data_IF_515930066707
#
_entry.id   IF_515930066707
#
_cell.length_a   1.000
_cell.length_b   1.000
_cell.length_c   1.000
_cell.angle_alpha   90.00
_cell.angle_beta   90.00
_cell.angle_gamma   90.00
#
_symmetry.space_group_name_H-M   'P 1'
#
loop_
_entity.id
_entity.type
_entity.pdbx_description
1 polymer ?
#
# COMPACT_ATOMS: atom_id res chain seq x y z
N UNK A 1 -14.52 5.02 -9.85
CA UNK A 1 -15.72 4.38 -10.52
C UNK A 1 -16.93 3.70 -9.76
N UNK A 2 -16.81 2.98 -8.84
CA UNK A 2 -18.04 1.95 -7.80
C UNK A 2 -18.98 3.38 -7.18
N UNK A 3 -17.87 4.44 -6.86
CA UNK A 3 -18.76 5.66 -5.90
C UNK A 3 -19.54 6.14 -7.26
N UNK A 4 -19.43 6.02 -8.42
CA UNK A 4 -19.98 7.09 -9.63
C UNK A 4 -21.23 6.87 -9.64
N UNK A 5 -21.76 5.54 -9.88
CA UNK A 5 -23.14 5.03 -10.09
C UNK A 5 -24.12 5.20 -9.50
N UNK A 6 -24.47 4.94 -8.13
CA UNK A 6 -24.86 5.31 -7.07
C UNK A 6 -24.99 6.78 -6.60
N UNK A 7 -24.00 7.96 -7.30
CA UNK A 7 -24.41 8.80 -6.73
C UNK A 7 -24.73 9.80 -8.18
N UNK A 8 -24.46 9.14 -9.31
CA UNK A 8 -25.22 9.98 -10.37
C UNK A 8 -26.75 9.18 -10.56
N UNK A 9 -27.70 8.18 -9.97
CA UNK A 9 -28.56 8.36 -9.80
C UNK A 9 -29.48 9.00 -9.19
N UNK A 10 -29.01 9.26 -7.53
CA UNK A 10 -28.95 10.41 -6.49
C UNK A 10 -28.93 11.45 -7.54
N UNK A 11 -28.17 11.94 -7.74
CA UNK A 11 -27.93 12.98 -8.71
C UNK A 11 -29.51 13.89 -10.03
N UNK A 12 -30.11 12.33 -10.11
CA UNK A 12 -30.84 12.14 -11.53
C UNK A 12 -32.45 12.69 -10.63
N UNK A 13 -32.33 12.33 -9.21
CA UNK A 13 -33.72 11.67 -8.54
C UNK A 13 -33.95 13.48 -7.57
N UNK A 14 -33.00 13.71 -7.07
CA UNK A 14 -32.56 14.23 -6.02
C UNK A 14 -31.42 15.77 -5.85
N UNK A 15 -31.56 16.47 -7.01
CA UNK A 15 -30.30 17.42 -6.69
C UNK A 15 -30.18 18.34 -5.82
N UNK A 16 -31.58 18.57 -5.07
CA UNK A 16 -31.16 19.77 -3.71
C UNK A 16 -30.95 18.66 -2.27
N UNK A 17 -30.96 17.46 -2.37
CA UNK A 17 -30.33 16.37 -1.23
C UNK A 17 -28.64 16.33 -1.62
N UNK A 18 -28.39 17.16 -2.38
CA UNK A 18 -26.82 16.59 -2.78
C UNK A 18 -25.83 17.21 -1.84
N UNK A 19 -26.29 18.87 -1.02
CA UNK A 19 -25.82 19.69 0.00
C UNK A 19 -25.72 18.54 1.39
N UNK A 20 -26.73 17.86 1.17
CA UNK A 20 -27.29 17.08 2.60
C UNK A 20 -25.96 15.98 2.57
N UNK A 21 -25.82 15.29 1.29
CA UNK A 21 -25.03 13.87 1.14
C UNK A 21 -24.09 14.31 1.63
N UNK A 22 -23.26 15.31 0.57
CA UNK A 22 -21.78 15.75 1.04
C UNK A 22 -21.72 15.90 2.50
N UNK A 23 -22.62 16.36 3.23
CA UNK A 23 -22.01 16.35 4.97
C UNK A 23 -22.75 15.43 5.30
N UNK A 24 -23.46 14.76 5.30
CA UNK A 24 -23.62 13.54 6.21
C UNK A 24 -23.35 12.06 5.63
N UNK A 25 -22.88 12.18 4.31
CA UNK A 25 -22.79 10.55 3.92
C UNK A 25 -21.48 10.69 3.04
N UNK A 26 -20.20 11.05 3.36
CA UNK A 26 -19.50 11.86 2.50
C UNK A 26 -18.59 10.25 1.68
N UNK A 27 -18.87 9.04 1.88
CA UNK A 27 -18.59 8.04 1.44
C UNK A 27 -18.86 7.80 0.31
N UNK A 28 -19.81 8.32 -0.26
CA UNK A 28 -21.14 8.02 -1.33
C UNK A 28 -20.60 9.34 -2.30
N UNK A 29 -19.99 10.26 -2.38
CA UNK A 29 -19.83 11.08 -3.17
C UNK A 29 -18.70 10.95 -3.96
N UNK A 30 -18.83 11.60 -5.53
CA UNK A 30 -17.21 11.13 -6.10
C UNK A 30 -16.41 12.26 -5.57
N UNK A 31 -15.08 12.19 -5.48
CA UNK A 31 -13.73 13.12 -5.34
C UNK A 31 -13.82 14.61 -5.57
N UNK A 32 -15.08 15.09 -6.78
CA UNK A 32 -15.33 16.29 -7.43
C UNK A 32 -15.86 16.79 -6.44
N UNK A 33 -16.54 16.25 -5.75
CA UNK A 33 -17.39 17.28 -4.84
C UNK A 33 -17.48 17.18 -3.42
N UNK A 34 -15.87 16.78 -3.36
CA UNK A 34 -15.30 17.47 -1.86
C UNK A 34 -15.48 18.33 -1.37
N UNK A 35 -15.59 18.90 0.17
CA UNK A 35 -15.75 20.39 0.28
C UNK A 35 -13.49 20.34 1.02
N UNK A 36 -13.02 21.58 1.43
CA UNK A 36 -11.65 21.76 1.72
C UNK A 36 -11.30 20.61 3.17
N UNK A 37 -12.54 20.84 4.05
CA UNK A 37 -12.33 20.14 4.71
C UNK A 37 -12.28 18.78 5.08
N UNK A 38 -12.86 18.58 3.81
CA UNK A 38 -12.72 17.01 3.45
C UNK A 38 -11.11 16.49 3.14
N UNK A 39 -10.74 17.73 2.05
CA UNK A 39 -9.26 17.22 1.55
C UNK A 39 -8.46 17.66 2.43
N UNK A 40 -8.41 17.86 3.52
CA UNK A 40 -7.75 18.54 4.43
C UNK A 40 -7.86 17.17 5.78
N UNK A 41 -9.10 16.72 5.41
CA UNK A 41 -8.74 15.29 6.83
C UNK A 41 -8.15 14.25 5.86
N UNK A 42 -8.49 14.06 4.77
CA UNK A 42 -7.62 13.12 3.95
C UNK A 42 -6.25 13.18 4.01
N UNK A 43 -5.76 14.75 3.89
CA UNK A 43 -4.50 14.93 3.97
C UNK A 43 -3.71 14.33 5.56
N UNK A 44 -4.93 14.82 6.46
CA UNK A 44 -4.13 14.34 7.79
C UNK A 44 -4.37 12.63 8.13
N UNK A 45 -5.18 11.95 7.39
CA UNK A 45 -5.04 11.13 7.72
C UNK A 45 -4.00 10.00 6.87
N UNK A 46 -3.50 10.40 5.90
CA UNK A 46 -2.19 10.42 5.50
C UNK A 46 -0.77 10.48 5.89
N UNK A 47 -1.32 12.01 6.52
CA UNK A 47 0.07 11.96 7.62
C UNK A 47 0.21 10.72 8.82
N UNK A 48 -1.06 10.86 9.13
CA UNK A 48 -1.10 9.70 10.85
C UNK A 48 -0.68 8.06 9.86
N UNK A 49 -0.67 7.68 8.59
CA UNK A 49 -0.59 6.35 8.48
C UNK A 49 1.21 6.66 8.17
N UNK A 50 1.75 7.85 8.09
CA UNK A 50 2.91 7.75 7.69
C UNK A 50 3.56 8.03 9.05
N UNK A 51 2.76 8.57 9.64
CA UNK A 51 3.59 8.60 11.13
C UNK A 51 3.32 7.48 11.98
N UNK A 52 2.20 6.39 11.56
CA UNK A 52 2.69 4.99 12.01
C UNK A 52 3.30 4.06 11.43
N UNK A 53 3.91 4.29 10.24
CA UNK A 53 4.90 3.52 9.19
C UNK A 53 6.05 3.98 9.58
N UNK A 54 6.62 5.38 10.02
CA UNK A 54 7.94 5.75 10.45
C UNK A 54 7.98 4.80 11.94
N UNK A 55 7.08 4.89 12.76
CA UNK A 55 7.39 3.93 14.11
C UNK A 55 7.55 2.57 14.29
N UNK A 56 6.44 2.24 13.15
CA UNK A 56 7.09 0.68 13.02
C UNK A 56 8.22 0.20 12.26
N UNK A 57 8.80 1.38 11.06
CA UNK A 57 10.44 0.81 10.19
C UNK A 57 10.94 1.27 11.75
N UNK A 58 11.19 2.02 12.37
CA UNK A 58 12.03 1.96 13.36
C UNK A 58 12.16 1.29 14.20
N UNK A 59 10.81 0.77 15.31
CA UNK A 59 11.29 -0.50 15.93
C UNK A 59 11.67 -1.71 15.10
N UNK A 60 11.59 -2.06 13.74
CA UNK A 60 11.53 -3.36 13.13
C UNK A 60 13.38 -2.80 12.81
N UNK A 61 14.02 -2.07 12.43
CA UNK A 61 15.02 -1.81 12.48
C UNK A 61 15.98 -1.89 13.13
N UNK A 62 15.52 -1.57 14.55
CA UNK A 62 15.98 -1.87 16.01
C UNK A 62 15.99 -3.32 16.55
N UNK A 63 15.19 -3.89 15.58
CA UNK A 63 15.12 -5.60 16.05
C UNK A 63 15.68 -6.22 15.11
N UNK A 64 15.93 -5.38 13.90
CA UNK A 64 17.27 -6.45 12.86
C UNK A 64 18.70 -5.93 13.36
N UNK A 65 18.86 -4.87 13.84
CA UNK A 65 20.32 -4.48 14.40
C UNK A 65 20.83 -5.98 15.44
N UNK A 66 19.85 -6.91 15.99
CA UNK A 66 19.87 -7.54 17.12
C UNK A 66 20.10 -8.94 16.31
N UNK A 67 19.29 -9.01 15.11
CA UNK A 67 19.57 -10.44 14.44
C UNK A 67 20.67 -10.22 13.24
N UNK A 68 21.51 -11.11 13.23
CA UNK A 68 22.11 -11.41 12.49
C UNK A 68 21.34 -12.35 11.53
N UNK A 69 21.44 -11.34 9.90
CA UNK A 69 21.24 -12.39 8.81
C UNK A 69 20.22 -11.75 7.43
N UNK A 70 19.59 -10.29 8.01
CA UNK A 70 18.83 -9.92 6.81
C UNK A 70 18.77 -8.13 7.24
N UNK A 71 19.86 -8.01 6.23
CA UNK A 71 20.33 -6.31 6.11
C UNK A 71 19.05 -5.71 5.19
N UNK A 72 19.14 -4.39 5.79
CA UNK A 72 17.57 -3.74 4.79
C UNK A 72 18.35 -3.50 3.40
N UNK A 73 19.36 -3.52 2.93
CA UNK A 73 20.07 -3.58 1.71
C UNK A 73 19.84 -4.89 1.17
N UNK A 74 20.13 -5.38 1.33
CA UNK A 74 19.68 -6.90 0.83
C UNK A 74 17.97 -6.83 -0.20
N UNK A 75 17.38 -5.80 1.00
CA UNK A 75 15.98 -5.87 0.17
C UNK A 75 15.95 -4.70 -1.15
N UNK A 76 17.13 -3.87 -1.21
CA UNK A 76 17.12 -2.99 -2.81
C UNK A 76 17.83 -3.76 -3.67
N UNK A 77 18.48 -5.15 -3.48
CA UNK A 77 18.72 -5.74 -4.47
C UNK A 77 18.35 -6.59 -4.95
N UNK A 78 17.40 -6.27 -6.53
CA UNK A 78 16.99 -7.56 -6.89
C UNK A 78 17.10 -8.74 -6.72
N UNK A 79 18.29 -9.13 -6.69
CA UNK A 79 18.80 -10.68 -7.50
C UNK A 79 18.98 -11.05 -6.21
N UNK A 80 19.73 -9.94 -4.34
CA UNK A 80 20.07 -10.68 -2.81
C UNK A 80 18.31 -10.72 -2.49
N UNK A 81 16.94 -9.83 -3.09
CA UNK A 81 15.96 -10.00 -2.31
C UNK A 81 15.17 -11.78 -3.07
N UNK A 82 15.06 -11.76 -4.43
CA UNK A 82 14.97 -13.19 -4.74
C UNK A 82 15.18 -14.42 -3.96
N UNK A 83 16.81 -13.87 -3.70
CA UNK A 83 17.43 -15.51 -3.06
C UNK A 83 16.70 -15.30 -1.84
N UNK A 84 16.55 -14.34 -0.87
CA UNK A 84 15.84 -14.15 0.45
C UNK A 84 14.33 -15.04 0.12
N UNK A 85 13.43 -14.64 -0.97
CA UNK A 85 12.82 -15.37 -1.08
C UNK A 85 12.50 -16.55 -0.88
N UNK A 86 13.52 -17.49 -1.97
CA UNK A 86 13.73 -18.63 -2.07
C UNK A 86 14.23 -19.42 -0.74
N UNK A 87 14.63 -18.58 -0.05
CA UNK A 87 15.29 -19.52 1.43
C UNK A 87 14.08 -19.15 2.36
N UNK A 88 13.50 -18.65 2.62
CA UNK A 88 12.39 -17.80 3.63
C UNK A 88 10.78 -17.95 3.25
N UNK A 89 10.86 -17.87 1.81
CA UNK A 89 9.29 -17.59 1.53
C UNK A 89 8.27 -18.21 2.34
N UNK A 90 8.94 -19.37 2.53
CA UNK A 90 7.55 -20.34 2.94
C UNK A 90 6.88 -19.72 4.28
N UNK A 91 8.38 -19.48 4.84
CA UNK A 91 7.82 -18.73 6.30
C UNK A 91 6.90 -17.24 6.07
N UNK A 92 6.86 -16.96 5.01
CA UNK A 92 6.13 -15.53 4.87
C UNK A 92 4.88 -15.48 4.17
N UNK A 93 4.77 -17.02 3.75
CA UNK A 93 3.32 -17.17 3.64
C UNK A 93 2.16 -16.61 4.03
N UNK A 94 1.14 -16.25 3.97
CA UNK A 94 0.17 -15.65 4.78
C UNK A 94 -0.73 -16.12 5.48
N UNK A 95 -0.55 -18.05 5.43
CA UNK A 95 -1.19 -19.06 6.49
C UNK A 95 -0.25 -19.11 7.52
N UNK A 96 1.11 -18.63 6.77
CA UNK A 96 1.54 -19.66 8.36
C UNK A 96 2.32 -17.98 9.15
N UNK A 97 1.97 -16.97 9.32
CA UNK A 97 2.08 -15.70 10.09
C UNK A 97 0.96 -16.00 10.61
N UNK A 98 1.51 -15.51 12.09
CA UNK A 98 0.59 -15.59 12.57
C UNK A 98 0.17 -14.01 13.14
N UNK A 99 -1.40 -13.90 14.34
CA UNK A 99 -2.37 -13.14 14.13
C UNK A 99 -2.20 -11.59 14.41
N UNK A 100 -0.45 -11.11 14.85
CA UNK A 100 -0.40 -10.01 15.82
C UNK A 100 0.64 -9.86 14.36
N UNK A 101 1.35 -10.29 13.83
CA UNK A 101 2.19 -9.93 12.74
C UNK A 101 1.44 -9.47 11.71
N UNK A 102 -0.31 -10.25 11.33
CA UNK A 102 -0.92 -10.26 10.24
C UNK A 102 -1.59 -8.82 10.67
N UNK A 103 -1.73 -8.27 11.82
CA UNK A 103 -2.14 -7.02 12.51
C UNK A 103 -1.51 -6.05 12.16
N UNK A 104 -0.15 -6.29 12.47
CA UNK A 104 0.93 -5.03 11.83
C UNK A 104 1.01 -5.26 10.32
N UNK A 105 0.97 -6.43 9.34
CA UNK A 105 1.04 -5.87 8.11
C UNK A 105 -0.10 -4.78 7.55
N UNK A 106 -1.25 -5.27 8.09
CA UNK A 106 -2.80 -5.00 7.77
C UNK A 106 -3.02 -3.60 7.94
N UNK A 107 -2.22 -3.06 9.74
CA UNK A 107 -2.09 -1.49 9.67
C UNK A 107 -1.13 -0.90 9.21
N UNK A 108 0.35 -1.21 8.90
CA UNK A 108 1.67 -1.03 7.60
C UNK A 108 0.42 -0.47 6.46
N UNK A 109 -0.50 -1.51 5.96
CA UNK A 109 -1.00 -1.06 4.68
C UNK A 109 -1.85 0.10 4.60
N UNK A 110 -2.73 0.31 5.81
CA UNK A 110 -3.34 1.27 5.77
C UNK A 110 -4.59 0.34 6.22
N UNK A 111 -4.56 -0.86 6.32
CA UNK A 111 -6.18 -1.54 6.20
C UNK A 111 -6.23 -1.63 7.58
N UNK A 112 -7.61 -1.87 7.67
CA UNK A 112 -8.07 -2.52 9.09
C UNK A 112 -7.26 -3.81 9.69
N UNK A 113 -7.06 -3.77 10.89
CA UNK A 113 -6.13 -4.25 11.83
C UNK A 113 -6.90 -5.01 13.19
N UNK A 114 -7.76 -5.06 13.35
CA UNK A 114 -9.20 -5.84 14.00
C UNK A 114 -9.44 -7.15 13.39
N UNK A 115 -9.28 -7.86 13.70
CA UNK A 115 -10.13 -9.42 13.93
C UNK A 115 -9.55 -11.08 13.93
N UNK A 116 -10.06 -11.77 13.88
CA UNK A 116 -9.47 -13.31 13.54
C UNK A 116 -8.07 -13.14 12.35
N UNK A 117 -7.22 -13.93 12.89
CA UNK A 117 -6.50 -14.27 11.72
C UNK A 117 -6.23 -14.55 10.85
N UNK A 118 -7.69 -15.54 10.43
CA UNK A 118 -8.54 -15.40 9.05
C UNK A 118 -8.91 -14.21 8.76
N UNK A 119 -9.27 -13.66 9.04
CA UNK A 119 -9.77 -12.21 8.20
C UNK A 119 -8.82 -11.88 8.60
N UNK A 120 -7.75 -11.03 9.05
CA UNK A 120 -6.29 -10.37 8.81
C UNK A 120 -6.08 -10.99 7.17
N UNK A 121 -5.62 -12.30 7.42
CA UNK A 121 -5.50 -12.51 5.83
C UNK A 121 -6.60 -12.54 4.98
N UNK A 122 -7.61 -12.74 5.09
CA UNK A 122 -8.48 -12.60 3.85
C UNK A 122 -8.13 -11.46 3.60
N UNK A 123 -7.84 -10.15 4.41
CA UNK A 123 -8.03 -8.87 3.97
C UNK A 123 -6.56 -8.66 3.35
N UNK A 124 -5.68 -8.80 3.94
CA UNK A 124 -4.23 -8.74 3.85
C UNK A 124 -4.44 -9.66 1.88
N UNK A 125 -4.42 -10.40 1.58
CA UNK A 125 -4.54 -11.34 0.39
C UNK A 125 -5.67 -10.73 -0.63
N UNK A 126 -6.81 -10.18 0.10
CA UNK A 126 -7.55 -8.90 -1.33
C UNK A 126 -7.27 -7.88 -1.39
N UNK A 127 -6.39 -7.59 -0.34
CA UNK A 127 -5.37 -6.30 -0.70
C UNK A 127 -4.45 -6.40 -1.93
N UNK A 128 -3.21 -7.36 -1.61
CA UNK A 128 -2.05 -7.96 -2.20
C UNK A 128 -3.30 -8.75 -3.81
N UNK A 129 -4.08 -9.06 -3.71
CA UNK A 129 -4.33 -9.27 -5.47
C UNK A 129 -4.79 -8.12 -5.89
N UNK A 130 -5.49 -7.38 -5.16
CA UNK A 130 -5.90 -5.95 -5.66
C UNK A 130 -4.38 -5.21 -6.96
N UNK A 131 -3.82 -4.85 -5.44
CA UNK A 131 -1.83 -4.03 -6.40
C UNK A 131 -1.73 -5.24 -7.44
N UNK A 132 -1.70 -6.91 -7.53
CA UNK A 132 -1.04 -7.25 -8.71
C UNK A 132 -2.53 -7.15 -9.80
N UNK A 133 -3.24 -6.81 -9.74
CA UNK A 133 -4.23 -6.63 -10.94
C UNK A 133 -3.75 -5.44 -11.63
N UNK A 134 -3.84 -4.24 -10.33
CA UNK A 134 -3.26 -2.59 -10.68
C UNK A 134 -1.94 -2.66 -11.15
N UNK A 135 -0.86 -3.60 -10.50
CA UNK A 135 0.59 -3.53 -11.29
C UNK A 135 0.49 -3.95 -13.03
N UNK A 136 -0.32 -5.10 -13.31
CA UNK A 136 -0.72 -5.34 -14.85
C UNK A 136 -1.19 -4.41 -15.24
N UNK A 137 -2.06 -3.33 -14.96
CA UNK A 137 -2.63 -2.27 -15.73
C UNK A 137 -1.09 -0.97 -15.57
N UNK A 138 -0.61 -0.92 -14.60
CA UNK A 138 0.93 0.15 -15.23
C UNK A 138 1.63 -0.46 -15.59
N UNK A 139 1.70 -1.53 -15.97
CA UNK A 139 3.15 -2.27 -16.95
C UNK A 139 2.63 -2.11 -17.78
N UNK A 140 1.09 -1.89 -18.83
CA UNK A 140 1.04 -1.82 -19.78
C UNK A 140 0.44 -0.35 -20.27
N UNK A 141 0.07 0.83 -19.34
CA UNK A 141 0.25 1.92 -19.39
C UNK A 141 1.61 2.53 -19.73
N UNK A 142 2.54 2.20 -18.45
CA UNK A 142 3.36 2.99 -18.43
C UNK A 142 3.41 3.76 -17.41
N UNK A 143 4.73 3.88 -16.33
CA UNK A 143 4.44 4.74 -15.20
C UNK A 143 4.43 6.06 -15.17
N UNK A 144 5.27 6.43 -16.73
CA UNK A 144 5.76 7.99 -17.08
C UNK A 144 4.23 8.59 -17.25
N UNK A 145 3.21 8.05 -17.08
CA UNK A 145 2.18 8.99 -18.00
C UNK A 145 1.28 9.08 -16.31
N UNK A 146 1.62 8.75 -15.32
CA UNK A 146 0.92 8.87 -14.26
C UNK A 146 0.75 10.55 -13.76
N UNK A 147 -0.04 11.24 -13.33
CA UNK A 147 0.15 12.33 -12.90
C UNK A 147 0.66 12.43 -11.58
N UNK A 148 1.08 13.37 -10.93
CA UNK A 148 1.61 13.34 -9.34
C UNK A 148 0.95 13.03 -8.09
N UNK A 149 -0.56 12.94 -8.36
CA UNK A 149 -1.54 12.75 -7.44
C UNK A 149 -1.84 10.70 -7.49
N UNK A 150 -1.59 10.11 -8.78
CA UNK A 150 -1.89 8.97 -9.77
C UNK A 150 -0.70 8.60 -8.39
N UNK A 151 0.21 8.90 -9.06
CA UNK A 151 1.98 8.19 -8.30
C UNK A 151 1.80 8.31 -7.40
N UNK A 152 1.76 9.68 -6.57
CA UNK A 152 0.91 9.41 -5.11
C UNK A 152 0.63 8.46 -4.40
N UNK A 153 -0.84 8.22 -5.40
CA UNK A 153 -2.18 7.58 -4.44
C UNK A 153 -1.28 5.75 -4.60
N UNK A 154 -0.56 5.58 -5.89
CA UNK A 154 -0.09 3.92 -6.54
C UNK A 154 1.05 3.46 -5.76
N UNK A 155 1.89 4.43 -4.81
CA UNK A 155 2.80 4.34 -4.42
C UNK A 155 2.97 3.99 -2.89
N UNK A 156 1.55 4.88 -2.45
CA UNK A 156 0.80 4.78 -0.92
C UNK A 156 0.64 2.83 -0.64
N UNK A 157 -0.73 3.10 -1.81
CA UNK A 157 -0.91 1.84 -1.64
C UNK A 157 -0.25 0.61 -1.28
N UNK A 158 0.71 0.73 -1.87
CA UNK A 158 1.91 -0.08 -1.90
C UNK A 158 2.58 -0.31 -1.09
N UNK A 159 2.17 0.79 0.22
CA UNK A 159 3.11 0.49 1.40
C UNK A 159 4.15 1.32 0.96
N UNK A 160 4.53 2.18 0.47
CA UNK A 160 5.86 3.05 0.22
C UNK A 160 5.54 4.49 0.71
N UNK A 161 6.37 5.39 1.08
CA UNK A 161 6.31 6.79 1.62
C UNK A 161 6.28 7.83 0.15
N UNK A 162 5.21 8.47 0.46
CA UNK A 162 4.91 9.76 -0.38
C UNK A 162 4.90 11.25 -0.36
N UNK A 163 4.93 11.64 1.65
CA UNK A 163 4.91 12.93 1.58
C UNK A 163 6.43 13.11 1.91
N UNK A 164 6.21 14.23 1.52
CA UNK A 164 8.35 15.31 0.97
C UNK A 164 8.78 14.17 0.31
N UNK A 165 8.16 13.56 -0.61
CA UNK A 165 9.22 12.50 -1.71
C UNK A 165 9.19 13.50 -2.78
N UNK A 166 10.36 13.30 -3.72
CA UNK A 166 10.20 13.80 -5.13
C UNK A 166 9.78 13.02 -5.68
N UNK A 167 9.34 13.67 -7.04
CA UNK A 167 8.37 12.90 -8.35
C UNK A 167 9.29 11.70 -8.33
N UNK A 168 10.32 12.04 -9.32
CA UNK A 168 11.01 11.42 -9.78
C UNK A 168 11.86 10.06 -8.61
N UNK A 169 12.12 10.50 -7.17
CA UNK A 169 11.57 8.72 -5.82
C UNK A 169 11.01 8.67 -6.04
N UNK A 170 9.62 9.07 -6.03
CA UNK A 170 7.92 8.11 -6.34
C UNK A 170 8.30 7.05 -7.36
N UNK A 171 8.94 7.79 -8.89
CA UNK A 171 8.83 7.04 -10.08
C UNK A 171 9.76 5.64 -9.73
N UNK A 172 11.09 5.89 -9.45
CA UNK A 172 12.17 4.99 -9.18
C UNK A 172 11.44 4.12 -8.01
N UNK A 173 10.91 4.11 -6.91
CA UNK A 173 10.49 3.42 -6.01
C UNK A 173 9.00 2.50 -6.36
N UNK A 174 8.40 3.18 -7.24
CA UNK A 174 7.45 2.44 -8.40
C UNK A 174 8.34 0.89 -9.65
N UNK A 175 8.38 1.82 -10.22
CA UNK A 175 9.59 1.25 -10.92
C UNK A 175 10.26 0.14 -10.71
N UNK A 176 11.46 0.05 -9.49
CA UNK A 176 11.49 -1.05 -8.45
C UNK A 176 10.57 -1.85 -8.18
N UNK A 177 9.90 -1.76 -6.90
CA UNK A 177 8.41 -2.65 -7.10
C UNK A 177 7.82 -3.30 -8.03
N UNK A 178 7.54 -2.63 -9.12
CA UNK A 178 7.10 -3.43 -10.21
C UNK A 178 8.24 -4.72 -10.71
N UNK A 179 9.33 -4.25 -11.13
CA UNK A 179 10.41 -5.20 -11.54
C UNK A 179 10.87 -6.37 -10.36
N UNK A 180 10.06 -6.19 -8.77
CA UNK A 180 10.30 -7.02 -7.67
C UNK A 180 8.64 -7.49 -7.91
N UNK A 181 7.69 -7.34 -8.22
CA UNK A 181 6.21 -8.05 -8.02
C UNK A 181 6.05 -8.57 -9.55
N UNK A 182 6.55 -8.35 -10.71
CA UNK A 182 6.58 -8.65 -11.91
C UNK A 182 7.62 -10.86 -12.22
N UNK A 183 8.29 -10.76 -10.88
CA UNK A 183 8.98 -11.99 -10.42
C UNK A 183 8.26 -13.48 -11.30
N UNK A 184 8.69 -14.46 -12.43
CA UNK A 184 8.22 -15.40 -12.57
C UNK A 184 7.99 -16.36 -11.69
N UNK A 185 6.67 -17.06 -11.56
CA UNK A 185 6.47 -18.78 -10.45
C UNK A 185 7.78 -18.92 -9.53
N UNK A 186 9.26 -19.14 -10.69
CA UNK A 186 10.14 -19.71 -9.93
C UNK A 186 11.07 -18.44 -9.06
N UNK A 187 11.13 -17.38 -8.85
CA UNK A 187 11.42 -16.06 -8.55
C UNK A 187 10.03 -15.29 -7.44
N UNK A 188 9.06 -15.70 -7.83
CA UNK A 188 8.22 -14.87 -7.12
C UNK A 188 8.43 -14.67 -6.01
N UNK A 189 8.23 -13.70 -5.22
CA UNK A 189 7.99 -13.12 -3.84
C UNK A 189 6.89 -13.38 -2.79
N UNK A 190 6.60 -14.28 -2.24
CA UNK A 190 5.66 -13.77 -1.14
C UNK A 190 4.71 -12.53 -0.95
N UNK A 191 3.71 -12.62 -0.55
CA UNK A 191 3.00 -11.24 -0.61
C UNK A 191 2.84 -10.72 1.02
N UNK A 192 3.62 -11.58 1.80
CA UNK A 192 3.97 -11.36 3.35
C UNK A 192 5.12 -11.13 2.96
N UNK A 193 5.83 -11.40 2.66
CA UNK A 193 8.02 -10.85 2.13
C UNK A 193 7.79 -9.61 1.41
N UNK A 194 7.21 -9.08 0.51
CA UNK A 194 6.94 -8.05 -0.05
C UNK A 194 6.03 -6.87 1.09
N UNK A 195 5.27 -7.43 1.53
CA UNK A 195 5.06 -6.70 2.70
C UNK A 195 6.24 -6.01 3.92
N UNK A 196 6.73 -7.49 4.15
CA UNK A 196 7.39 -7.16 5.03
C UNK A 196 8.83 -5.99 4.53
N UNK A 197 9.50 -6.64 3.48
CA UNK A 197 10.38 -5.45 2.77
C UNK A 197 10.02 -4.23 3.14
N UNK A 198 8.64 -3.56 2.68
CA UNK A 198 8.11 -2.41 2.51
C UNK A 198 8.66 -1.62 4.49
N UNK A 199 8.47 -2.10 5.27
CA UNK A 199 8.75 -1.37 6.37
C UNK A 199 10.02 -1.61 6.39
N UNK A 200 11.07 -1.99 6.00
CA UNK A 200 12.41 -2.01 5.86
C UNK A 200 13.00 -0.49 5.17
N UNK A 201 11.88 -1.06 3.71
CA UNK A 201 12.48 0.17 2.75
C UNK A 201 11.72 1.67 2.97
N UNK A 202 10.82 1.89 3.90
CA UNK A 202 10.04 3.21 3.71
C UNK A 202 10.63 4.26 3.53
N UNK A 203 12.53 4.54 4.20
CA UNK A 203 13.26 5.84 3.94
C UNK A 203 14.00 5.49 3.11
N UNK A 204 14.06 4.37 2.18
CA UNK A 204 14.92 3.78 1.10
C UNK A 204 15.29 4.80 -0.24
N UNK A 205 16.59 5.00 0.22
CA UNK A 205 16.57 5.37 -1.25
C UNK A 205 16.65 4.80 -2.71
N UNK A 206 16.31 5.13 -3.88
CA UNK A 206 16.38 3.69 -4.70
C UNK A 206 17.00 4.26 -6.43
#
# INVERSE_FOLDING_TARGET
MIKLIPFGFVFCILPESIPLIVIYLPGMVPSTCLKDSQIVSEQKQREKLDAIRQKMTVNVLKSAEQVQGITPEDFLSLSKFQRIAKHYGYDFELSRIDRRHLSAYCRFMGLNDYGTQGILKRRLDKHMNYIKEDDKFLIREGIDNLDTKELSSAIEERGMRSLNETEDQMRRALKYWLATSEANEANAIPSGLLVFSRMFLLNAKF
#
